data_IF_608226653209
#
_entry.id   IF_608226653209
#
_cell.length_a   1.000
_cell.length_b   1.000
_cell.length_c   1.000
_cell.angle_alpha   90.00
_cell.angle_beta   90.00
_cell.angle_gamma   90.00
#
_symmetry.space_group_name_H-M   'P 1'
#
loop_
_entity.id
_entity.type
_entity.pdbx_description
1 polymer ?
#
# COMPACT_ATOMS: atom_id res chain seq x y z
N UNK A 1 -6.76 -49.61 2.71
CA UNK A 1 -7.67 -48.39 1.72
C UNK A 1 -6.81 -47.21 2.33
N UNK A 2 -5.63 -46.87 2.12
CA UNK A 2 -5.48 -45.68 2.55
C UNK A 2 -6.49 -44.33 2.97
N UNK A 3 -7.12 -44.11 3.84
CA UNK A 3 -8.15 -43.25 3.76
C UNK A 3 -7.46 -41.91 3.49
N UNK A 4 -7.38 -41.25 3.00
CA UNK A 4 -6.61 -39.49 2.36
C UNK A 4 -7.80 -39.14 3.47
N UNK A 5 -6.71 -37.81 4.53
CA UNK A 5 -7.24 -36.98 4.69
C UNK A 5 -8.75 -36.29 4.05
N UNK A 6 -9.47 -35.63 4.89
CA UNK A 6 -9.81 -34.58 3.56
C UNK A 6 -9.84 -33.62 4.14
N UNK A 7 -10.22 -32.04 4.48
CA UNK A 7 -10.47 -30.87 4.41
C UNK A 7 -11.47 -30.15 3.15
N UNK A 8 -12.27 -29.50 4.25
CA UNK A 8 -13.26 -28.69 3.24
C UNK A 8 -13.04 -27.17 4.29
N UNK A 9 -12.82 -26.35 3.19
CA UNK A 9 -12.42 -25.12 3.17
C UNK A 9 -13.34 -24.65 2.91
N UNK A 10 -14.08 -23.01 3.89
CA UNK A 10 -14.89 -21.98 3.14
C UNK A 10 -14.42 -20.57 3.00
N UNK A 11 -14.61 -20.82 1.88
CA UNK A 11 -14.27 -19.18 1.22
C UNK A 11 -13.08 -19.40 -0.14
N UNK A 12 -13.21 -19.50 -1.32
CA UNK A 12 -12.10 -19.58 -2.54
C UNK A 12 -11.56 -17.98 -2.44
N UNK A 13 -11.47 -17.47 -1.24
CA UNK A 13 -10.11 -16.35 -1.40
C UNK A 13 -8.91 -16.50 -1.19
N UNK A 14 -7.81 -15.84 -1.34
CA UNK A 14 -6.55 -16.24 -1.09
C UNK A 14 -5.88 -16.84 -0.03
N UNK A 15 -6.46 -16.84 0.97
CA UNK A 15 -6.26 -18.13 1.85
C UNK A 15 -6.91 -19.18 1.89
N UNK A 16 -8.23 -18.86 1.52
CA UNK A 16 -8.84 -20.45 1.30
C UNK A 16 -8.17 -21.37 0.55
N UNK A 17 -8.19 -20.24 -1.47
CA UNK A 17 -7.16 -21.58 -1.90
C UNK A 17 -6.04 -21.58 -1.49
N UNK A 18 -4.92 -20.88 -0.90
CA UNK A 18 -3.24 -21.23 -0.41
C UNK A 18 -3.60 -23.00 0.48
N UNK A 19 -4.60 -22.81 1.76
CA UNK A 19 -4.95 -24.09 2.35
C UNK A 19 -4.84 -24.87 1.53
N UNK A 20 -5.99 -25.00 0.46
CA UNK A 20 -6.13 -25.92 -0.56
C UNK A 20 -4.94 -26.62 -1.50
N UNK A 21 -4.16 -25.56 -1.99
CA UNK A 21 -3.14 -25.80 -2.49
C UNK A 21 -2.46 -26.95 -1.57
N UNK A 22 -1.76 -26.29 -0.59
CA UNK A 22 -0.98 -26.92 0.57
C UNK A 22 -1.43 -28.15 0.77
N UNK A 23 -2.98 -28.30 0.93
CA UNK A 23 -2.94 -29.67 1.81
C UNK A 23 -3.24 -30.52 1.03
N UNK A 24 -3.37 -29.99 -1.25
CA UNK A 24 -3.18 -30.72 -1.91
C UNK A 24 -2.00 -31.31 -2.39
N UNK A 25 -0.87 -30.81 -1.96
CA UNK A 25 0.41 -31.38 -1.82
C UNK A 25 0.85 -31.88 -0.87
N UNK A 26 -0.20 -32.13 0.29
CA UNK A 26 0.13 -33.03 0.85
C UNK A 26 -0.60 -34.38 0.44
N UNK A 27 -1.22 -34.53 0.10
CA UNK A 27 -1.92 -35.68 -1.05
C UNK A 27 -3.65 -35.94 0.12
N UNK A 28 -3.59 -34.84 0.33
CA UNK A 28 -5.40 -34.85 1.12
C UNK A 28 -6.32 -34.49 0.14
N UNK A 29 -7.59 -35.38 0.27
CA UNK A 29 -8.78 -34.39 -0.70
C UNK A 29 -9.34 -33.32 -0.50
N UNK A 30 -9.44 -32.22 -1.64
CA UNK A 30 -10.08 -30.49 -0.82
C UNK A 30 -10.88 -30.26 -1.36
N UNK A 31 -12.10 -29.96 -0.60
CA UNK A 31 -12.89 -29.29 -1.08
C UNK A 31 -13.46 -27.70 -0.64
N UNK A 32 -13.03 -26.94 -1.72
CA UNK A 32 -13.41 -25.17 -1.00
C UNK A 32 -14.61 -24.71 -1.69
N UNK A 33 -16.07 -24.28 -0.87
CA UNK A 33 -17.28 -23.68 -1.07
C UNK A 33 -16.75 -22.37 -1.25
N UNK A 34 -17.23 -22.01 -2.02
CA UNK A 34 -17.41 -20.71 -2.58
C UNK A 34 -18.95 -19.85 -2.70
N UNK A 35 -19.20 -18.38 -2.05
CA UNK A 35 -20.59 -18.46 -2.09
C UNK A 35 -21.29 -17.76 -3.49
N UNK A 36 -19.59 -17.06 -4.22
CA UNK A 36 -20.43 -16.53 -5.67
C UNK A 36 -19.36 -17.39 -6.56
N UNK A 37 -19.94 -17.05 -7.62
CA UNK A 37 -19.68 -17.66 -9.25
C UNK A 37 -18.07 -17.62 -9.32
N UNK A 38 -17.67 -16.71 -8.63
CA UNK A 38 -15.75 -16.37 -8.71
C UNK A 38 -15.57 -16.40 -7.85
N UNK A 39 -13.84 -17.52 -7.72
CA UNK A 39 -13.34 -17.43 -6.62
C UNK A 39 -12.18 -16.19 -6.87
N UNK A 40 -11.38 -16.00 -6.29
CA UNK A 40 -10.18 -15.05 -5.96
C UNK A 40 -10.64 -14.23 -4.65
N UNK A 41 -11.63 -14.07 -3.94
CA UNK A 41 -12.39 -13.08 -2.94
C UNK A 41 -12.13 -11.28 -3.60
N UNK A 42 -10.98 -10.43 -2.96
CA UNK A 42 -10.78 -9.42 -3.11
C UNK A 42 -9.45 -9.06 -4.74
N UNK A 43 -9.19 -10.95 -4.45
CA UNK A 43 -8.10 -10.38 -5.64
C UNK A 43 -8.80 -10.91 -6.75
N UNK A 44 -10.05 -10.97 -7.05
CA UNK A 44 -10.54 -11.81 -8.60
C UNK A 44 -10.52 -11.04 -9.28
N UNK A 45 -10.15 -11.06 -10.21
CA UNK A 45 -10.13 -10.50 -11.72
C UNK A 45 -11.70 -10.44 -12.64
N UNK A 46 -12.30 -9.47 -12.66
CA UNK A 46 -13.95 -9.35 -13.89
C UNK A 46 -13.51 -9.07 -14.87
N UNK A 47 -14.44 -9.95 -16.10
CA UNK A 47 -14.29 -9.60 -16.98
C UNK A 47 -15.60 -8.94 -17.72
N UNK A 48 -16.11 -8.36 -18.21
CA UNK A 48 -16.44 -8.11 -19.23
C UNK A 48 -16.43 -7.23 -20.33
N UNK A 49 -16.82 -7.92 -21.39
CA UNK A 49 -16.68 -8.02 -22.69
C UNK A 49 -15.10 -8.63 -23.06
N UNK A 50 -14.60 -7.55 -23.64
CA UNK A 50 -13.03 -7.72 -23.63
C UNK A 50 -12.05 -6.96 -22.75
N UNK A 51 -12.44 -6.01 -21.78
CA UNK A 51 -11.97 -5.98 -20.24
C UNK A 51 -11.73 -6.54 -19.39
N UNK A 52 -10.95 -6.66 -18.87
CA UNK A 52 -10.54 -7.21 -17.42
C UNK A 52 -9.68 -6.50 -16.47
N UNK A 53 -10.58 -6.60 -15.49
CA UNK A 53 -10.27 -5.38 -14.41
C UNK A 53 -10.15 -6.35 -12.91
N UNK A 54 -9.50 -5.59 -12.01
CA UNK A 54 -9.65 -6.12 -10.71
C UNK A 54 -10.23 -5.21 -10.00
N UNK A 55 -10.91 -5.89 -8.51
CA UNK A 55 -11.86 -4.94 -7.59
C UNK A 55 -11.55 -4.21 -7.15
N UNK A 56 -9.72 -4.15 -7.04
CA UNK A 56 -8.52 -3.24 -6.37
C UNK A 56 -7.20 -3.30 -6.80
N UNK A 57 -5.91 -2.46 -7.07
CA UNK A 57 -5.21 -2.53 -7.01
C UNK A 57 -4.24 -3.67 -6.27
N UNK A 58 -4.26 -4.81 -6.85
CA UNK A 58 -3.01 -5.35 -6.41
C UNK A 58 -2.32 -5.65 -7.43
N UNK A 59 -1.09 -6.13 -6.22
CA UNK A 59 0.29 -6.02 -6.36
C UNK A 59 1.09 -7.01 -5.76
N UNK A 60 1.74 -8.03 -6.39
CA UNK A 60 2.36 -8.69 -5.42
C UNK A 60 4.08 -8.18 -5.02
N UNK A 61 3.97 -7.96 -3.56
CA UNK A 61 5.12 -6.95 -2.89
C UNK A 61 5.66 -8.52 -2.23
N UNK A 62 7.12 -8.53 -2.44
CA UNK A 62 8.19 -9.26 -2.52
C UNK A 62 8.68 -9.17 -1.00
N UNK A 63 7.88 -9.45 -0.20
CA UNK A 63 8.01 -9.10 1.41
C UNK A 63 8.92 -10.62 2.12
N UNK A 64 8.15 -11.86 1.45
CA UNK A 64 8.53 -12.81 2.00
C UNK A 64 8.80 -13.49 1.12
N UNK A 65 10.26 -13.52 0.77
CA UNK A 65 11.14 -14.84 -0.67
C UNK A 65 10.48 -15.74 -0.63
N UNK A 66 10.16 -16.23 0.02
CA UNK A 66 9.98 -18.17 0.21
C UNK A 66 8.62 -18.02 -0.48
N UNK A 67 7.86 -17.10 -0.55
CA UNK A 67 6.17 -16.69 -0.95
C UNK A 67 6.46 -16.65 -2.35
N UNK A 68 7.15 -15.33 -2.55
CA UNK A 68 7.08 -14.91 -3.78
C UNK A 68 7.66 -15.81 -4.83
N UNK A 69 9.02 -16.72 -4.26
CA UNK A 69 9.70 -17.25 -4.96
C UNK A 69 8.61 -18.84 -5.62
N UNK A 70 8.20 -19.22 -4.48
CA UNK A 70 6.64 -19.83 -5.06
C UNK A 70 5.83 -19.86 -5.47
N UNK A 71 5.12 -18.55 -5.77
CA UNK A 71 3.88 -18.10 -6.58
C UNK A 71 4.91 -17.75 -8.02
N UNK A 72 6.28 -17.32 -8.27
CA UNK A 72 6.69 -17.05 -9.12
C UNK A 72 6.77 -18.44 -9.93
N UNK A 73 6.95 -20.04 -9.34
CA UNK A 73 7.49 -21.01 -9.89
C UNK A 73 6.17 -21.35 -10.21
N UNK A 74 4.83 -21.31 -9.50
CA UNK A 74 3.62 -21.55 -9.89
C UNK A 74 3.41 -20.73 -11.10
N UNK A 75 3.45 -19.65 -11.29
CA UNK A 75 2.54 -19.08 -12.12
C UNK A 75 3.55 -18.79 -13.88
N UNK A 76 4.69 -18.90 -13.39
CA UNK A 76 5.56 -19.28 -14.35
C UNK A 76 6.00 -17.61 -15.44
N UNK A 77 5.47 -18.15 -16.66
CA UNK A 77 5.67 -17.20 -17.70
C UNK A 77 4.09 -16.22 -17.53
N UNK A 78 3.64 -16.63 -16.90
CA UNK A 78 2.27 -16.03 -16.82
C UNK A 78 2.27 -14.47 -15.83
N UNK A 79 3.03 -14.68 -15.17
CA UNK A 79 3.18 -13.77 -14.63
C UNK A 79 4.58 -12.44 -15.04
N UNK A 80 3.63 -11.74 -15.15
CA UNK A 80 4.41 -10.30 -16.10
C UNK A 80 4.90 -9.67 -14.78
N UNK A 81 6.32 -9.00 -14.95
CA UNK A 81 6.40 -7.69 -14.60
C UNK A 81 6.10 -6.16 -15.23
N UNK A 82 5.35 -5.57 -14.88
CA UNK A 82 4.84 -4.07 -15.49
C UNK A 82 5.45 -3.21 -14.38
N UNK A 83 5.85 -2.27 -15.09
CA UNK A 83 5.73 -0.62 -14.28
C UNK A 83 4.81 -0.10 -14.41
N UNK A 84 4.19 0.07 -13.46
CA UNK A 84 3.13 1.02 -13.01
C UNK A 84 3.27 1.71 -12.25
N UNK A 85 3.82 3.09 -12.72
CA UNK A 85 3.83 4.25 -11.27
C UNK A 85 2.52 4.70 -10.89
N UNK A 86 2.79 4.70 -9.27
CA UNK A 86 1.36 5.34 -8.68
C UNK A 86 1.42 6.78 -8.68
N UNK A 87 0.49 7.71 -8.80
CA UNK A 87 0.38 8.65 -8.76
C UNK A 87 -0.82 9.66 -8.42
N UNK A 88 -0.70 10.64 -7.24
CA UNK A 88 -1.66 11.17 -6.55
C UNK A 88 -2.58 12.37 -7.11
N UNK A 89 -3.60 12.50 -7.39
CA UNK A 89 -4.53 13.75 -8.66
C UNK A 89 -4.94 14.57 -7.15
N UNK A 90 -4.18 16.10 -7.10
CA UNK A 90 -4.94 17.09 -6.19
C UNK A 90 -4.82 18.12 -6.99
N UNK A 91 -5.67 18.70 -6.70
CA UNK A 91 -6.32 20.36 -7.88
C UNK A 91 -5.83 20.59 -8.77
N UNK A 92 -5.84 19.45 -9.46
CA UNK A 92 -5.78 19.79 -11.34
C UNK A 92 -4.16 19.10 -11.26
N UNK A 93 -3.81 18.48 -10.29
CA UNK A 93 -1.98 18.88 -10.52
C UNK A 93 -1.99 16.95 -10.31
N UNK A 94 -0.87 16.25 -10.60
CA UNK A 94 -0.83 14.95 -10.74
C UNK A 94 0.72 14.92 -10.27
N UNK A 95 1.00 14.47 -8.87
CA UNK A 95 1.99 13.83 -8.42
C UNK A 95 2.47 12.23 -8.33
N UNK A 96 3.85 12.21 -8.17
CA UNK A 96 4.59 11.23 -7.87
C UNK A 96 3.98 10.34 -6.36
N UNK A 97 3.94 9.25 -6.59
CA UNK A 97 3.93 8.41 -5.32
C UNK A 97 4.64 7.37 -5.06
N UNK A 98 5.96 7.39 -4.38
CA UNK A 98 6.01 8.49 -3.19
C UNK A 98 5.88 10.00 -3.44
N UNK A 99 5.34 10.58 -2.63
CA UNK A 99 5.76 12.03 -2.78
C UNK A 99 7.15 12.58 -3.04
N UNK A 100 7.38 13.07 -4.04
CA UNK A 100 9.11 13.46 -3.96
C UNK A 100 9.42 15.01 -3.81
N UNK A 101 10.37 15.45 -3.95
CA UNK A 101 10.72 17.09 -3.15
C UNK A 101 10.60 17.72 -4.61
N UNK A 102 11.07 16.80 -5.93
CA UNK A 102 10.55 17.83 -7.54
C UNK A 102 9.49 17.83 -7.53
N UNK A 103 8.58 17.33 -7.29
CA UNK A 103 7.21 17.52 -7.40
C UNK A 103 6.68 18.49 -6.63
N UNK A 104 7.49 18.73 -5.45
CA UNK A 104 6.69 19.84 -4.52
C UNK A 104 7.55 21.22 -5.02
N UNK A 105 8.96 20.85 -5.19
CA UNK A 105 9.19 22.01 -6.01
C UNK A 105 9.00 22.81 -6.89
N UNK A 106 8.67 22.02 -7.99
CA UNK A 106 7.90 22.32 -9.69
C UNK A 106 6.71 22.75 -9.45
N UNK A 107 5.76 22.26 -8.46
CA UNK A 107 4.19 22.18 -8.46
C UNK A 107 4.06 22.82 -7.76
N UNK A 108 4.49 23.96 -6.87
CA UNK A 108 3.81 24.63 -5.55
C UNK A 108 3.92 26.46 -6.06
N UNK A 109 4.01 27.14 -5.53
CA UNK A 109 3.72 28.36 -5.56
C UNK A 109 4.75 28.49 -4.69
N UNK A 110 5.88 29.55 -4.54
CA UNK A 110 6.75 30.09 -3.71
C UNK A 110 6.17 30.39 -2.27
N UNK A 111 4.83 30.63 -2.25
CA UNK A 111 4.09 31.41 -1.17
C UNK A 111 4.00 29.77 -0.48
N UNK A 112 3.47 28.48 -0.72
CA UNK A 112 3.08 27.38 -0.54
C UNK A 112 4.76 26.68 0.26
N UNK A 113 5.73 26.95 -0.78
CA UNK A 113 6.56 26.54 -0.64
C UNK A 113 7.31 26.93 0.54
N UNK A 114 7.13 28.44 0.79
CA UNK A 114 7.89 29.22 2.44
C UNK A 114 6.81 28.59 3.11
N UNK A 115 5.85 28.24 3.17
CA UNK A 115 4.91 27.60 4.57
C UNK A 115 5.32 26.30 4.73
N UNK A 116 5.53 25.41 3.37
CA UNK A 116 6.18 23.91 4.07
C UNK A 116 7.50 24.36 4.91
N UNK A 117 8.58 24.87 4.22
CA UNK A 117 9.39 24.75 4.76
C UNK A 117 9.80 25.61 5.91
N UNK A 118 8.56 26.64 6.44
CA UNK A 118 8.65 27.01 7.65
C UNK A 118 8.04 26.05 8.75
N UNK A 119 7.44 25.33 8.44
CA UNK A 119 6.28 24.21 9.14
C UNK A 119 7.13 23.34 9.28
N UNK A 120 7.87 22.78 8.61
CA UNK A 120 9.24 21.69 8.72
C UNK A 120 10.54 22.00 9.65
N UNK A 121 10.36 23.43 9.52
CA UNK A 121 11.79 24.02 10.30
C UNK A 121 11.35 24.26 11.59
N UNK A 122 9.78 24.76 12.12
CA UNK A 122 9.40 24.35 13.70
C UNK A 122 8.90 23.31 13.84
N UNK A 123 8.36 22.23 13.44
CA UNK A 123 8.31 21.35 13.94
C UNK A 123 9.93 19.94 14.80
N UNK A 124 10.77 20.96 13.76
CA UNK A 124 11.87 19.96 14.64
C UNK A 124 12.98 20.85 15.00
N UNK A 125 12.22 22.18 15.61
CA UNK A 125 12.26 22.80 16.80
C UNK A 125 11.90 22.75 18.31
N UNK A 126 10.53 22.42 17.83
CA UNK A 126 9.67 22.39 19.00
C UNK A 126 10.05 20.77 19.37
N UNK A 127 10.06 20.67 21.07
CA UNK A 127 10.14 19.29 21.47
C UNK A 127 8.98 19.07 21.40
N UNK A 128 8.41 17.74 20.31
CA UNK A 128 7.37 17.11 19.80
C UNK A 128 6.64 16.56 21.08
N UNK A 129 5.23 17.06 21.63
CA UNK A 129 4.45 16.78 22.23
C UNK A 129 4.36 15.13 21.87
N UNK A 130 4.01 13.81 22.74
CA UNK A 130 4.02 12.57 22.40
C UNK A 130 2.26 12.42 21.64
N UNK A 131 3.13 11.82 20.30
CA UNK A 131 1.51 12.34 19.66
C UNK A 131 0.48 10.88 20.05
N UNK A 132 -0.66 11.54 20.02
CA UNK A 132 -2.25 11.01 20.42
C UNK A 132 -2.94 9.99 19.01
N UNK A 133 -2.72 10.49 18.38
CA UNK A 133 -3.61 9.85 16.90
C UNK A 133 -2.54 10.47 16.18
N UNK A 134 -3.58 9.45 14.89
CA UNK A 134 -2.61 9.72 12.97
C UNK A 134 -2.22 10.95 12.98
N UNK A 135 -3.36 12.01 13.40
CA UNK A 135 -3.07 13.92 12.73
C UNK A 135 -2.03 14.29 13.37
N UNK A 136 -1.89 13.93 14.45
CA UNK A 136 -0.72 14.35 15.87
C UNK A 136 0.85 13.98 14.95
N UNK A 137 1.00 12.40 14.31
CA UNK A 137 1.97 11.68 13.80
C UNK A 137 1.87 13.06 12.73
N UNK A 138 1.21 12.67 11.66
CA UNK A 138 1.36 13.08 10.47
C UNK A 138 1.93 15.03 10.36
N UNK A 139 1.20 15.74 11.61
CA UNK A 139 1.60 17.28 11.78
C UNK A 139 3.10 16.91 12.32
N UNK A 140 3.32 16.71 13.03
CA UNK A 140 4.66 16.37 13.75
C UNK A 140 5.76 15.94 12.78
N UNK A 141 5.67 15.02 11.54
CA UNK A 141 6.38 14.39 10.86
C UNK A 141 6.79 15.07 9.53
N UNK A 142 5.57 15.83 9.27
CA UNK A 142 5.88 16.73 7.79
C UNK A 142 5.13 17.72 7.47
N UNK A 143 4.72 18.49 8.64
CA UNK A 143 4.28 19.93 8.54
C UNK A 143 2.50 19.63 8.48
N UNK A 144 2.09 20.76 8.85
CA UNK A 144 0.27 20.80 8.60
C UNK A 144 0.08 20.72 7.25
N UNK A 145 1.16 21.65 6.63
CA UNK A 145 0.27 21.88 4.98
C UNK A 145 0.83 20.86 4.14
N UNK A 146 1.70 20.10 4.59
CA UNK A 146 1.71 18.35 3.52
C UNK A 146 0.84 17.44 4.24
N UNK A 147 0.52 17.62 5.06
CA UNK A 147 -0.50 16.34 5.80
C UNK A 147 -2.01 17.18 5.53
N UNK A 148 -2.53 17.78 5.82
CA UNK A 148 -3.84 18.74 5.49
C UNK A 148 -3.97 18.26 3.59
N UNK A 149 -2.81 18.37 2.89
CA UNK A 149 -3.25 18.12 1.54
C UNK A 149 -3.43 17.03 0.88
N UNK A 150 -2.17 16.18 1.91
CA UNK A 150 -1.98 14.60 1.09
C UNK A 150 -2.43 13.62 2.34
N UNK A 151 -1.73 13.39 3.42
CA UNK A 151 -2.08 12.70 3.84
C UNK A 151 -3.14 12.41 5.03
N UNK A 152 -3.91 13.27 5.38
CA UNK A 152 -5.05 13.18 6.39
C UNK A 152 -6.25 12.83 5.49
N UNK A 153 -6.37 13.60 4.21
CA UNK A 153 -7.75 13.15 3.62
C UNK A 153 -7.57 11.63 2.71
N UNK A 154 -6.36 11.49 2.65
CA UNK A 154 -5.93 10.13 1.95
C UNK A 154 -6.63 9.04 2.64
N UNK A 155 -5.80 9.25 4.29
CA UNK A 155 -6.16 8.12 5.64
C UNK A 155 -7.82 8.14 5.98
N UNK A 156 -7.83 9.37 6.06
CA UNK A 156 -9.42 9.41 6.25
C UNK A 156 -10.69 8.79 4.95
N UNK A 157 -10.05 8.84 3.48
CA UNK A 157 -10.91 8.30 2.76
C UNK A 157 -10.72 6.62 2.60
N UNK A 158 -9.61 6.40 2.98
CA UNK A 158 -9.29 4.90 3.63
C UNK A 158 -9.66 3.97 4.07
N UNK A 159 -9.54 4.75 5.50
CA UNK A 159 -9.86 3.98 6.63
C UNK A 159 -11.77 4.86 7.12
N UNK A 160 -12.09 5.44 6.49
CA UNK A 160 -14.05 5.96 6.48
C UNK A 160 -13.80 6.62 8.07
N UNK A 161 -12.81 7.59 8.37
CA UNK A 161 -12.73 7.94 10.16
C UNK A 161 -11.60 9.54 9.88
N UNK A 162 -12.38 9.72 11.12
CA UNK A 162 -11.33 10.97 11.27
C UNK A 162 -9.94 10.76 11.51
N UNK A 163 -8.81 11.77 11.26
CA UNK A 163 -7.52 11.18 11.00
C UNK A 163 -7.33 11.61 13.06
N UNK A 164 -7.88 12.67 13.73
CA UNK A 164 -7.81 12.34 15.01
C UNK A 164 -8.17 11.33 15.87
N UNK A 165 -9.36 10.71 15.08
CA UNK A 165 -9.87 9.42 15.64
C UNK A 165 -9.26 8.01 15.68
N UNK A 166 -8.17 7.54 14.75
CA UNK A 166 -7.13 6.96 14.11
C UNK A 166 -5.90 6.66 15.29
N UNK A 167 -6.00 5.27 15.21
CA UNK A 167 -4.89 4.83 16.21
C UNK A 167 -3.41 5.23 15.49
N UNK A 168 -2.08 5.60 16.32
CA UNK A 168 -1.04 5.75 16.13
C UNK A 168 -0.52 4.34 15.35
N UNK A 169 -1.15 3.45 15.49
CA UNK A 169 -0.65 2.23 14.97
C UNK A 169 -0.96 1.85 13.54
N UNK A 170 -2.05 2.53 12.75
CA UNK A 170 -2.03 2.79 11.00
C UNK A 170 -0.79 3.55 10.78
N UNK A 171 -0.12 4.18 11.12
CA UNK A 171 1.03 4.41 10.66
C UNK A 171 1.94 3.76 10.03
N UNK A 172 2.53 2.74 10.72
CA UNK A 172 3.28 1.14 9.91
C UNK A 172 4.07 1.98 9.38
N UNK A 173 4.68 0.63 8.45
CA UNK A 173 5.94 1.13 7.30
C UNK A 173 5.47 1.85 6.23
N UNK A 174 4.00 2.24 6.31
CA UNK A 174 3.98 3.26 4.79
C UNK A 174 3.91 4.54 5.42
N UNK A 175 4.37 5.19 6.59
CA UNK A 175 4.98 6.72 6.19
C UNK A 175 6.39 6.57 6.99
N UNK A 176 6.81 6.05 6.94
CA UNK A 176 8.34 5.75 7.10
C UNK A 176 9.04 6.08 5.77
N UNK A 177 8.20 5.58 4.56
CA UNK A 177 9.00 6.02 3.70
C UNK A 177 8.86 7.80 2.83
N UNK A 178 8.18 8.38 3.18
CA UNK A 178 7.60 10.08 3.57
C UNK A 178 8.42 11.02 4.65
N UNK A 179 9.49 10.56 5.25
CA UNK A 179 10.20 10.66 5.87
C UNK A 179 11.20 11.87 5.16
N UNK A 180 11.39 13.36 5.21
CA UNK A 180 11.91 14.12 4.44
C UNK A 180 13.56 13.80 4.25
N UNK A 181 14.07 13.09 5.35
CA UNK A 181 15.28 12.69 5.41
C UNK A 181 15.57 11.34 4.37
N UNK A 182 14.64 10.47 4.45
CA UNK A 182 14.92 9.66 4.13
C UNK A 182 14.37 9.95 2.21
N UNK A 183 14.06 10.48 1.66
CA UNK A 183 13.46 11.41 0.46
C UNK A 183 14.68 11.66 0.01
N UNK A 184 15.49 12.59 0.83
CA UNK A 184 17.07 13.38 0.39
C UNK A 184 17.80 12.82 0.16
N UNK A 185 18.33 11.02 1.00
CA UNK A 185 19.30 10.24 1.27
C UNK A 185 18.91 9.43 -0.33
N UNK A 186 17.58 9.42 -0.30
CA UNK A 186 17.07 8.57 -1.58
C UNK A 186 17.87 9.29 -3.20
N UNK A 187 17.15 10.64 -3.10
CA UNK A 187 18.01 11.95 -4.43
C UNK A 187 19.44 11.55 -4.33
N UNK A 188 20.39 11.73 -3.05
CA UNK A 188 21.76 11.47 -3.64
C UNK A 188 22.41 10.13 -3.94
N UNK A 189 21.54 8.74 -3.34
CA UNK A 189 21.90 7.54 -3.82
C UNK A 189 21.31 7.70 -5.28
N UNK A 190 20.40 7.83 -6.01
CA UNK A 190 19.92 7.21 -7.07
C UNK A 190 21.10 8.10 -8.04
N UNK A 191 22.04 9.12 -7.43
CA UNK A 191 22.13 9.64 -8.64
C UNK A 191 24.16 8.83 -8.61
N UNK A 192 24.23 7.95 -7.99
CA UNK A 192 25.67 7.64 -8.03
C UNK A 192 25.43 5.66 -8.74
N UNK A 193 24.13 5.66 -9.20
CA UNK A 193 23.64 4.30 -10.32
C UNK A 193 23.53 4.69 -11.77
#
# INVERSE_FOLDING_TARGET
MNDKKKIDIIGGGPAGLSVGYYAKKMGMNVTIYESTSLIGGNCKTIIDGDFRYDTGAHRLHDKDSSVTNEIKSLLGDSLLKVSSPSKIYFEGRSFNFPINIKDIIFKFDLKTLSKILAENIWTRLRKAKSPQNFKDVAYSSYGKTISDMFLIPYTEKLWGQKADMLDISITGGRLKSLDLKSIIIDMFKRKNN
#
